data_IF_971856549995
#
_entry.id   IF_971856549995
#
_cell.length_a   1.000
_cell.length_b   1.000
_cell.length_c   1.000
_cell.angle_alpha   90.00
_cell.angle_beta   90.00
_cell.angle_gamma   90.00
#
_symmetry.space_group_name_H-M   'P 1'
#
loop_
_entity.id
_entity.type
_entity.pdbx_description
1 polymer ?
#
# COMPACT_ATOMS: atom_id res chain seq x y z
N UNK A 1 -17.36 -6.53 11.44
CA UNK A 1 -17.45 -8.07 11.56
C UNK A 1 -17.41 -8.86 10.42
N UNK A 2 -16.03 -9.52 9.92
CA UNK A 2 -16.51 -10.21 9.17
C UNK A 2 -17.71 -11.65 9.45
N UNK A 3 -17.94 -12.49 8.22
CA UNK A 3 -19.18 -13.52 8.85
C UNK A 3 -18.12 -14.72 8.59
N UNK A 4 -18.58 -15.78 8.99
CA UNK A 4 -17.57 -17.36 8.96
C UNK A 4 -17.71 -17.23 7.33
N UNK A 5 -18.48 -17.03 6.91
CA UNK A 5 -18.68 -17.29 5.31
C UNK A 5 -17.74 -16.26 4.59
N UNK A 6 -17.59 -14.98 5.55
CA UNK A 6 -16.47 -14.12 4.62
C UNK A 6 -15.26 -15.10 4.64
N UNK A 7 -14.83 -15.44 6.32
CA UNK A 7 -13.32 -16.17 6.36
C UNK A 7 -13.30 -17.53 5.57
N UNK A 8 -14.57 -18.32 5.30
CA UNK A 8 -14.49 -19.59 4.56
C UNK A 8 -13.82 -18.88 2.95
N UNK A 9 -14.71 -18.08 2.65
CA UNK A 9 -14.41 -17.76 1.23
C UNK A 9 -13.39 -16.96 0.65
N UNK A 10 -12.66 -16.20 1.70
CA UNK A 10 -11.35 -15.25 1.98
C UNK A 10 -10.43 -16.41 1.85
N UNK A 11 -10.19 -18.01 2.54
CA UNK A 11 -9.72 -19.16 2.88
C UNK A 11 -9.33 -19.78 1.28
N UNK A 12 -10.28 -20.22 0.35
CA UNK A 12 -10.61 -20.51 -0.84
C UNK A 12 -9.78 -19.74 -1.90
N UNK A 13 -10.07 -18.38 -1.91
CA UNK A 13 -8.55 -17.50 -2.70
C UNK A 13 -7.83 -17.56 -2.74
N UNK A 14 -7.35 -17.24 -1.22
CA UNK A 14 -5.98 -17.16 -1.05
C UNK A 14 -5.12 -18.25 -0.63
N UNK A 15 -5.62 -19.38 -0.48
CA UNK A 15 -4.72 -21.09 -0.20
C UNK A 15 -3.98 -20.94 -1.41
N UNK A 16 -4.38 -20.72 -2.49
CA UNK A 16 -3.54 -21.43 -3.80
C UNK A 16 -2.18 -20.48 -4.06
N UNK A 17 -2.21 -19.01 -3.53
CA UNK A 17 -1.42 -17.88 -3.40
C UNK A 17 -0.49 -18.17 -2.04
N UNK A 18 -1.26 -18.33 -1.07
CA UNK A 18 -0.51 -18.94 0.02
C UNK A 18 0.06 -20.41 -0.15
N UNK A 19 -0.11 -21.30 -0.74
CA UNK A 19 0.82 -22.65 -0.56
C UNK A 19 2.44 -22.66 0.06
N UNK A 20 3.31 -21.99 -0.36
CA UNK A 20 4.64 -21.61 0.26
C UNK A 20 5.14 -20.69 0.67
N UNK A 21 5.92 -21.04 1.62
CA UNK A 21 6.59 -19.65 2.57
C UNK A 21 6.89 -18.20 2.05
N UNK A 22 7.70 -18.62 0.85
CA UNK A 22 8.08 -17.72 -0.13
C UNK A 22 7.15 -16.84 -0.46
N UNK A 23 5.89 -17.65 -1.25
CA UNK A 23 4.88 -17.06 -2.06
C UNK A 23 3.95 -16.35 -0.82
N UNK A 24 3.97 -16.66 -0.06
CA UNK A 24 2.92 -16.36 1.49
C UNK A 24 3.41 -14.73 1.36
N UNK A 25 5.03 -14.72 1.91
CA UNK A 25 5.71 -13.65 2.29
C UNK A 25 5.84 -12.45 1.39
N UNK A 26 6.16 -13.12 0.14
CA UNK A 26 5.96 -12.06 -1.17
C UNK A 26 4.41 -11.48 -1.25
N UNK A 27 3.77 -12.00 -1.18
CA UNK A 27 2.40 -11.35 -1.64
C UNK A 27 2.12 -10.66 -0.53
N UNK A 28 2.39 -10.87 0.88
CA UNK A 28 2.39 -10.19 2.46
C UNK A 28 2.60 -9.00 2.65
N UNK A 29 3.75 -9.05 1.76
CA UNK A 29 4.93 -8.24 2.00
C UNK A 29 4.36 -6.82 1.26
N UNK A 30 4.11 -7.65 -0.44
CA UNK A 30 3.98 -6.45 -1.38
C UNK A 30 2.55 -5.73 -0.63
N UNK A 31 1.52 -6.11 -0.58
CA UNK A 31 0.44 -5.97 -0.10
C UNK A 31 0.57 -5.07 0.34
N UNK A 32 0.94 -5.05 2.09
CA UNK A 32 1.21 -4.18 3.31
C UNK A 32 2.47 -3.28 3.35
N UNK A 33 3.38 -3.28 2.28
CA UNK A 33 4.56 -2.86 2.46
C UNK A 33 5.29 -3.83 3.80
N UNK A 34 6.61 -3.16 3.17
CA UNK A 34 7.81 -3.64 3.58
C UNK A 34 8.14 -2.99 5.03
N UNK A 35 8.36 -3.90 6.34
CA UNK A 35 8.24 -3.35 7.54
C UNK A 35 7.05 -3.24 8.19
N UNK A 36 6.08 -2.84 7.23
CA UNK A 36 4.77 -2.75 8.35
C UNK A 36 4.32 -3.61 9.67
N UNK A 37 3.84 -2.81 10.32
CA UNK A 37 3.78 -3.61 12.08
C UNK A 37 2.60 -4.53 11.42
N UNK A 38 2.13 -4.78 10.73
CA UNK A 38 1.00 -5.98 10.70
C UNK A 38 1.65 -7.26 10.49
N UNK A 39 3.20 -6.82 10.24
CA UNK A 39 4.17 -8.60 9.56
C UNK A 39 4.77 -9.20 11.02
N UNK A 40 4.61 -8.27 11.83
CA UNK A 40 5.53 -8.17 13.12
C UNK A 40 4.72 -9.53 13.90
N UNK A 41 3.76 -9.86 13.57
CA UNK A 41 2.76 -10.64 14.78
C UNK A 41 2.74 -11.47 13.46
N UNK A 42 3.11 -12.14 12.18
CA UNK A 42 2.57 -13.11 11.30
C UNK A 42 3.53 -14.28 11.47
N UNK A 43 3.24 -15.60 12.07
CA UNK A 43 3.87 -16.94 11.78
C UNK A 43 4.05 -17.30 10.55
N UNK A 44 4.92 -17.16 9.60
CA UNK A 44 5.03 -17.63 8.42
C UNK A 44 5.37 -19.09 7.93
N UNK A 45 5.33 -20.15 9.39
CA UNK A 45 5.48 -21.24 9.20
C UNK A 45 3.76 -21.73 9.35
N UNK A 46 4.12 -23.54 9.17
CA UNK A 46 2.95 -23.84 9.02
C UNK A 46 1.86 -24.59 7.86
N UNK A 47 1.01 -25.26 7.79
CA UNK A 47 -0.21 -25.66 6.50
C UNK A 47 -0.86 -24.30 5.98
N UNK A 48 -0.91 -24.24 4.80
CA UNK A 48 -1.53 -23.37 4.46
C UNK A 48 -2.73 -22.42 4.78
N UNK A 49 -3.65 -23.58 5.27
CA UNK A 49 -5.09 -23.49 5.51
C UNK A 49 -4.61 -22.69 7.37
N UNK A 50 -4.47 -23.13 8.17
CA UNK A 50 -4.31 -22.20 9.05
C UNK A 50 -3.47 -21.39 8.89
N UNK A 51 -2.38 -21.23 8.39
CA UNK A 51 -1.86 -20.09 7.83
C UNK A 51 -2.64 -18.93 7.30
N UNK A 52 -3.51 -19.16 6.70
CA UNK A 52 -4.51 -18.32 5.89
C UNK A 52 -5.37 -17.50 6.67
N UNK A 53 -6.23 -18.71 7.91
CA UNK A 53 -7.28 -18.30 8.53
C UNK A 53 -6.04 -17.29 9.70
N UNK A 54 -5.47 -17.88 10.29
CA UNK A 54 -4.41 -17.05 10.95
C UNK A 54 -4.13 -15.56 10.48
N UNK A 55 -3.44 -15.53 9.12
CA UNK A 55 -3.61 -14.16 8.67
C UNK A 55 -4.57 -13.51 8.46
N UNK A 56 -5.76 -13.70 8.11
CA UNK A 56 -7.49 -13.14 7.85
C UNK A 56 -7.78 -12.59 9.58
N UNK A 57 -6.98 -13.33 10.06
CA UNK A 57 -7.25 -12.91 11.79
C UNK A 57 -6.72 -11.44 11.97
N UNK A 58 -5.22 -11.98 12.07
CA UNK A 58 -4.59 -10.71 12.04
C UNK A 58 -4.50 -9.41 10.94
N UNK A 59 -4.78 -9.76 9.82
CA UNK A 59 -5.32 -8.89 9.48
C UNK A 59 -6.98 -7.90 9.59
N UNK A 60 -7.62 -8.80 9.69
CA UNK A 60 -8.79 -7.77 10.31
C UNK A 60 -8.87 -7.26 12.19
N UNK A 61 -7.96 -7.45 12.32
CA UNK A 61 -7.26 -7.04 13.79
C UNK A 61 -7.00 -5.84 13.44
N UNK A 62 -5.76 -5.60 12.53
CA UNK A 62 -4.55 -4.50 12.60
C UNK A 62 -5.73 -3.24 12.13
N UNK A 63 -6.69 -3.46 11.14
CA UNK A 63 -8.01 -2.52 10.08
C UNK A 63 -7.47 -2.09 9.59
N UNK A 64 -6.91 -0.99 8.92
CA UNK A 64 -6.55 -0.35 8.23
C UNK A 64 -4.89 -0.07 7.85
N UNK A 65 -4.38 -0.31 6.54
CA UNK A 65 -3.43 0.06 6.13
C UNK A 65 -3.03 1.66 6.10
N UNK A 66 -4.02 1.76 5.53
CA UNK A 66 -4.20 3.59 5.14
C UNK A 66 -5.58 3.64 5.65
N UNK A 67 -5.59 5.39 5.66
CA UNK A 67 -7.28 5.80 6.11
C UNK A 67 -7.79 5.14 5.14
N UNK A 68 -9.16 4.68 5.77
CA UNK A 68 -10.05 4.02 4.58
C UNK A 68 -9.74 2.40 3.68
N UNK A 69 -8.68 2.21 4.14
CA UNK A 69 -7.75 1.41 3.18
C UNK A 69 -7.42 0.09 3.82
N UNK A 70 -8.47 -1.35 4.32
CA UNK A 70 -8.20 -2.44 5.25
C UNK A 70 -7.46 -3.12 4.19
N UNK A 71 -6.40 -3.70 5.41
CA UNK A 71 -5.55 -4.45 5.53
C UNK A 71 -5.75 -5.96 4.08
N UNK A 72 -6.92 -6.01 4.47
CA UNK A 72 -7.33 -7.45 4.07
C UNK A 72 -7.82 -7.05 2.71
N UNK A 73 -8.21 -5.55 2.15
CA UNK A 73 -8.47 -5.13 0.95
C UNK A 73 -7.59 -5.04 0.19
N UNK A 74 -5.93 -4.18 0.40
CA UNK A 74 -4.85 -4.56 0.46
C UNK A 74 -4.22 -5.67 -0.32
N UNK A 75 -4.26 -6.71 0.48
CA UNK A 75 -3.71 -8.25 0.08
C UNK A 75 -4.77 -8.67 -1.03
N UNK A 76 -6.18 -8.22 -0.66
CA UNK A 76 -6.66 -9.07 -2.18
C UNK A 76 -6.37 -8.24 -3.29
N UNK A 77 -6.57 -7.16 -3.35
CA UNK A 77 -5.98 -5.97 -4.60
C UNK A 77 -4.94 -6.81 -5.39
N UNK A 78 -3.67 -6.65 -3.93
CA UNK A 78 -2.72 -7.34 -4.68
C UNK A 78 -2.68 -8.62 -5.67
N UNK A 79 -3.42 -9.63 -4.74
CA UNK A 79 -3.86 -11.01 -5.39
C UNK A 79 -4.21 -11.05 -6.77
N UNK A 80 -5.47 -9.93 -6.87
CA UNK A 80 -5.87 -9.62 -7.96
C UNK A 80 -5.41 -9.28 -9.25
N UNK A 81 -3.63 -8.59 -9.42
CA UNK A 81 -3.13 -8.50 -10.00
C UNK A 81 -1.99 -9.88 -10.80
N UNK A 82 -2.40 -11.15 -9.83
CA UNK A 82 -1.58 -12.15 -10.24
C UNK A 82 -3.00 -13.63 -10.38
N UNK A 83 -4.22 -13.05 -10.95
CA UNK A 83 -4.95 -14.06 -10.70
C UNK A 83 -5.64 -13.86 -12.06
N UNK A 84 -5.75 -15.01 -12.91
CA UNK A 84 -6.96 -14.79 -14.25
C UNK A 84 -8.10 -14.27 -13.87
N UNK A 85 -8.77 -13.69 -15.05
CA UNK A 85 -9.81 -13.30 -15.20
C UNK A 85 -10.98 -13.68 -14.27
N UNK A 86 -11.26 -15.33 -14.29
CA UNK A 86 -12.15 -15.98 -13.43
C UNK A 86 -12.07 -15.39 -12.25
N UNK A 87 -11.06 -15.41 -11.28
CA UNK A 87 -10.44 -15.25 -9.88
C UNK A 87 -10.64 -14.02 -9.79
N UNK A 88 -10.88 -12.81 -10.56
CA UNK A 88 -10.73 -11.78 -10.21
C UNK A 88 -12.00 -11.48 -9.94
N UNK A 89 -12.76 -12.04 -10.83
CA UNK A 89 -14.72 -11.78 -9.97
C UNK A 89 -14.74 -12.16 -8.63
N UNK A 90 -14.01 -12.94 -8.24
CA UNK A 90 -14.44 -13.43 -6.92
C UNK A 90 -13.99 -12.97 -6.18
N UNK A 91 -12.67 -12.00 -6.40
CA UNK A 91 -12.12 -11.03 -5.48
C UNK A 91 -12.49 -9.61 -5.71
N UNK A 92 -12.96 -9.41 -6.59
CA UNK A 92 -13.71 -8.04 -6.76
C UNK A 92 -15.09 -8.25 -5.38
N UNK A 93 -15.60 -9.22 -5.84
CA UNK A 93 -16.86 -9.51 -4.85
C UNK A 93 -16.80 -9.19 -3.55
N UNK A 94 -15.51 -10.07 -3.39
CA UNK A 94 -15.18 -9.96 -1.72
C UNK A 94 -14.31 -8.58 -1.14
N UNK A 95 -13.60 -8.16 -2.68
CA UNK A 95 -13.54 -6.44 -1.70
C UNK A 95 -14.75 -5.50 -1.37
N UNK A 96 -15.69 -5.49 -2.50
CA UNK A 96 -17.07 -5.27 -2.32
C UNK A 96 -17.81 -5.36 -1.30
N UNK A 97 -17.63 -6.24 -0.49
CA UNK A 97 -18.30 -6.79 0.79
C UNK A 97 -17.54 -6.00 1.90
N UNK A 98 -16.41 -6.31 1.80
CA UNK A 98 -14.85 -5.88 2.93
C UNK A 98 -15.19 -4.71 3.37
N UNK A 99 -15.60 -3.47 1.80
CA UNK A 99 -15.46 -2.10 2.09
C UNK A 99 -16.86 -1.90 2.63
N UNK A 100 -17.90 -2.50 1.78
CA UNK A 100 -19.52 -2.28 2.47
C UNK A 100 -19.19 -2.43 4.12
N UNK A 101 -18.90 -3.22 4.30
CA UNK A 101 -18.60 -3.34 6.41
C UNK A 101 -17.92 -2.67 6.74
N UNK A 102 -16.07 -2.03 6.43
CA UNK A 102 -15.46 -1.16 6.81
C UNK A 102 -16.03 0.42 7.18
N UNK A 103 -16.90 0.48 6.02
CA UNK A 103 -17.22 1.74 5.64
C UNK A 103 -18.33 2.07 6.81
N UNK A 104 -19.28 1.27 7.84
CA UNK A 104 -20.40 1.48 9.05
C UNK A 104 -19.55 1.98 9.73
N UNK A 105 -18.61 1.84 10.30
CA UNK A 105 -17.55 1.97 11.10
C UNK A 105 -17.27 3.60 11.31
N UNK A 106 -16.58 3.85 10.15
CA UNK A 106 -16.00 5.25 10.22
C UNK A 106 -16.81 6.56 10.25
N UNK A 107 -18.26 6.51 10.09
CA UNK A 107 -19.62 7.79 10.26
C UNK A 107 -19.79 8.09 11.31
N UNK A 108 -19.05 7.97 12.37
CA UNK A 108 -19.11 8.93 13.80
C UNK A 108 -18.05 9.46 14.11
N UNK A 109 -18.39 10.63 13.50
CA UNK A 109 -16.78 11.71 14.07
C UNK A 109 -16.80 13.00 13.43
N UNK A 110 -17.56 13.76 13.15
CA UNK A 110 -17.59 14.76 12.52
C UNK A 110 -19.26 15.97 11.92
N UNK A 111 -19.43 15.90 12.72
CA UNK A 111 -20.40 17.65 13.45
C UNK A 111 -20.95 17.16 15.10
N UNK A 112 -21.16 18.32 15.74
CA UNK A 112 -22.29 19.72 15.15
C UNK A 112 -21.54 20.48 14.95
N UNK A 113 -21.76 21.61 13.63
CA UNK A 113 -23.13 22.68 14.06
C UNK A 113 -22.89 23.14 15.43
N UNK A 114 -22.55 24.49 15.15
CA UNK A 114 -22.62 25.65 16.57
C UNK A 114 -22.58 27.28 16.17
N UNK A 115 -23.39 27.95 15.15
CA UNK A 115 -22.92 29.47 14.76
C UNK A 115 -23.52 30.24 15.78
N UNK A 116 -22.65 31.12 16.29
CA UNK A 116 -22.64 31.80 17.39
C UNK A 116 -22.05 33.18 16.97
N UNK A 117 -22.48 34.41 16.60
CA UNK A 117 -22.01 35.71 16.30
C UNK A 117 -21.40 36.10 17.67
N UNK A 118 -20.69 37.15 17.42
CA UNK A 118 -20.22 38.25 19.01
C UNK A 118 -19.16 38.84 18.44
N UNK A 119 -19.34 40.23 18.17
CA UNK A 119 -18.46 41.05 17.90
C UNK A 119 -17.96 41.47 18.88
N UNK A 120 -16.81 41.45 19.48
CA UNK A 120 -15.95 42.90 20.25
C UNK A 120 -14.59 43.46 19.81
N UNK A 121 -14.62 44.42 19.78
CA UNK A 121 -13.41 45.45 19.40
C UNK A 121 -12.79 44.95 20.90
N UNK A 122 -11.41 45.39 20.59
CA UNK A 122 -9.96 46.09 21.60
C UNK A 122 -9.01 45.38 21.55
N UNK A 123 -7.84 46.22 21.85
CA UNK A 123 -6.84 45.61 21.65
C UNK A 123 -5.08 45.84 21.99
N UNK A 124 -3.81 45.32 22.03
CA UNK A 124 -2.75 45.63 22.46
C UNK A 124 -2.16 44.10 23.14
N UNK A 125 -0.62 44.59 22.09
CA UNK A 125 0.95 43.41 22.33
C UNK A 125 0.60 42.10 22.56
N UNK A 126 1.64 41.78 21.77
CA UNK A 126 2.91 42.11 21.23
C UNK A 126 3.78 40.81 21.15
N UNK A 127 4.90 41.06 20.84
CA UNK A 127 5.74 40.22 20.42
C UNK A 127 6.00 39.19 19.56
N UNK A 128 6.68 39.37 18.43
CA UNK A 128 7.23 38.20 17.52
C UNK A 128 7.70 37.19 17.98
N UNK A 129 7.32 36.42 17.46
CA UNK A 129 8.91 34.98 17.34
C UNK A 129 8.27 34.89 15.61
N UNK A 130 9.56 35.29 15.06
CA UNK A 130 9.86 34.94 13.87
C UNK A 130 9.35 33.41 13.37
N UNK A 131 9.09 33.42 12.03
CA UNK A 131 8.16 32.19 11.27
C UNK A 131 9.98 32.03 10.53
N UNK A 132 10.96 31.44 11.21
CA UNK A 132 12.13 30.91 10.66
C UNK A 132 11.85 29.33 10.08
N UNK A 133 11.77 29.36 8.20
CA UNK A 133 11.27 28.22 7.15
C UNK A 133 12.28 27.48 7.62
N UNK A 134 12.01 26.30 8.88
CA UNK A 134 12.70 25.24 8.55
C UNK A 134 11.45 23.86 9.32
N UNK A 135 10.80 22.76 8.74
CA UNK A 135 10.14 22.40 8.29
C UNK A 135 10.00 21.82 9.86
N UNK A 136 9.00 21.42 10.17
CA UNK A 136 8.80 21.10 11.92
C UNK A 136 9.46 19.53 11.92
N UNK A 137 9.99 19.02 12.98
CA UNK A 137 10.13 17.74 13.37
C UNK A 137 9.49 17.11 12.57
N UNK A 138 8.17 16.81 13.09
CA UNK A 138 7.41 16.26 11.93
C UNK A 138 6.86 15.83 10.61
N UNK A 139 7.56 17.59 9.56
CA UNK A 139 7.44 17.07 8.35
C UNK A 139 8.71 16.55 7.97
N UNK A 140 9.58 16.40 8.78
CA UNK A 140 11.24 15.82 8.49
C UNK A 140 10.28 14.12 8.16
N UNK A 141 10.40 14.25 9.47
CA UNK A 141 9.79 12.33 9.96
C UNK A 141 8.72 11.68 8.35
N UNK A 142 7.56 12.67 8.19
CA UNK A 142 6.98 12.21 7.11
C UNK A 142 8.17 12.06 5.70
N UNK A 143 8.56 13.15 5.60
CA UNK A 143 9.72 13.23 3.93
C UNK A 143 10.50 11.97 3.73
N UNK A 144 11.24 11.65 5.67
CA UNK A 144 11.73 10.55 5.60
C UNK A 144 11.35 9.21 5.26
N UNK A 145 9.92 8.99 5.56
CA UNK A 145 9.45 8.11 5.84
C UNK A 145 8.73 7.54 3.79
N UNK A 146 8.57 8.73 3.44
CA UNK A 146 8.16 8.64 2.12
C UNK A 146 9.41 8.63 1.04
N UNK A 147 10.79 9.04 1.18
CA UNK A 147 11.98 8.73 0.62
C UNK A 147 11.89 7.40 0.64
N UNK A 148 12.26 6.66 1.75
CA UNK A 148 11.74 5.32 2.29
C UNK A 148 10.88 4.57 1.18
N UNK A 149 9.76 4.80 0.86
CA UNK A 149 8.64 4.54 0.14
C UNK A 149 8.66 4.77 -1.48
N UNK A 150 9.53 5.51 -1.69
CA UNK A 150 9.78 5.57 -3.33
C UNK A 150 11.24 4.54 -3.41
N UNK A 151 12.24 4.71 -2.58
CA UNK A 151 13.06 3.53 -2.53
C UNK A 151 13.17 2.19 -2.79
N UNK A 152 11.52 2.05 -2.64
CA UNK A 152 11.20 0.62 -2.39
C UNK A 152 10.40 0.52 -3.69
N UNK A 153 10.17 1.29 -4.01
CA UNK A 153 9.24 1.14 -5.33
C UNK A 153 10.36 1.15 -6.80
N UNK A 154 11.17 1.77 -6.71
CA UNK A 154 12.64 1.80 -7.53
C UNK A 154 12.96 0.85 -7.31
N UNK A 155 13.48 -0.04 -6.75
CA UNK A 155 13.61 -1.50 -6.30
C UNK A 155 13.07 -2.57 -7.32
N UNK A 156 11.99 -2.00 -6.56
CA UNK A 156 10.62 -2.87 -7.40
C UNK A 156 10.58 -3.28 -8.41
N UNK A 157 10.73 -1.44 -9.26
CA UNK A 157 10.95 -1.48 -10.91
C UNK A 157 11.84 -2.12 -11.61
N UNK A 158 13.29 -1.58 -10.45
CA UNK A 158 14.51 -2.23 -11.39
C UNK A 158 14.11 -4.21 -11.15
N UNK A 159 13.92 -4.70 -10.49
CA UNK A 159 13.29 -6.04 -10.62
C UNK A 159 12.67 -6.57 -11.58
N UNK A 160 11.30 -5.82 -11.86
CA UNK A 160 10.70 -5.85 -13.17
C UNK A 160 11.45 -5.53 -14.64
N UNK A 161 12.38 -4.78 -14.60
CA UNK A 161 13.30 -4.91 -15.31
C UNK A 161 14.00 -5.65 -15.94
N UNK A 162 14.89 -6.14 -14.80
CA UNK A 162 15.38 -7.54 -15.23
C UNK A 162 14.64 -9.04 -15.15
N UNK A 163 13.69 -9.29 -14.75
CA UNK A 163 12.79 -10.55 -15.26
C UNK A 163 12.39 -9.62 -16.84
N UNK A 164 11.99 -8.71 -17.07
CA UNK A 164 11.51 -8.48 -18.29
C UNK A 164 12.76 -8.86 -19.84
N UNK A 165 14.06 -8.40 -19.20
CA UNK A 165 15.55 -8.67 -19.59
C UNK A 165 15.51 -10.13 -19.98
N UNK A 166 15.44 -11.02 -18.88
CA UNK A 166 15.81 -12.49 -18.88
C UNK A 166 14.41 -13.06 -19.88
N UNK A 167 12.88 -12.55 -20.02
CA UNK A 167 11.94 -13.04 -20.72
C UNK A 167 12.46 -12.25 -21.99
N UNK A 168 13.19 -11.33 -22.34
CA UNK A 168 13.16 -10.57 -23.58
C UNK A 168 14.04 -11.62 -24.54
N UNK A 169 15.29 -11.91 -23.66
CA UNK A 169 16.39 -13.08 -23.84
C UNK A 169 16.00 -14.44 -24.59
N UNK A 170 15.06 -14.61 -23.91
CA UNK A 170 15.03 -15.89 -24.34
C UNK A 170 13.63 -16.10 -25.28
N UNK A 171 12.95 -14.86 -25.57
CA UNK A 171 12.22 -14.84 -26.45
C UNK A 171 12.50 -15.15 -27.98
N UNK A 172 12.22 -16.03 -29.25
CA UNK A 172 12.38 -16.37 -30.01
C UNK A 172 11.19 -15.45 -31.12
N UNK A 173 9.81 -15.16 -30.71
CA UNK A 173 9.08 -14.61 -31.34
C UNK A 173 9.13 -12.76 -31.47
N UNK A 174 9.41 -12.66 -32.56
CA UNK A 174 9.82 -11.08 -32.94
C UNK A 174 8.57 -10.34 -32.84
N UNK A 175 7.53 -10.54 -32.80
CA UNK A 175 6.24 -9.63 -32.47
C UNK A 175 6.18 -9.65 -30.89
N UNK A 176 6.23 -10.74 -30.35
CA UNK A 176 6.24 -11.54 -28.42
C UNK A 176 7.32 -10.35 -27.98
N UNK A 177 8.70 -10.50 -28.48
CA UNK A 177 9.88 -9.42 -28.46
C UNK A 177 9.56 -7.98 -28.18
N UNK A 178 9.09 -7.48 -29.34
CA UNK A 178 8.61 -6.28 -29.42
C UNK A 178 7.36 -5.70 -28.12
N UNK A 179 6.85 -6.17 -27.54
CA UNK A 179 5.45 -6.28 -26.56
C UNK A 179 6.16 -6.07 -25.28
N UNK A 180 7.05 -7.10 -25.38
CA UNK A 180 7.92 -7.05 -23.88
C UNK A 180 9.21 -5.79 -23.87
N UNK A 181 9.57 -5.41 -25.11
CA UNK A 181 10.50 -4.32 -25.12
C UNK A 181 9.42 -2.87 -25.11
N UNK A 182 8.46 -2.75 -25.43
CA UNK A 182 7.75 -1.69 -25.13
C UNK A 182 7.18 -1.54 -23.57
N UNK A 183 6.80 -3.03 -22.94
CA UNK A 183 6.17 -2.90 -21.35
C UNK A 183 7.88 -2.72 -20.79
N UNK A 184 8.73 -2.54 -21.19
CA UNK A 184 10.09 -2.58 -20.16
C UNK A 184 10.74 -1.08 -20.25
N UNK A 185 9.95 -0.06 -21.79
CA UNK A 185 9.87 0.97 -22.04
C UNK A 185 9.16 1.59 -20.89
N UNK A 186 8.12 1.49 -20.69
CA UNK A 186 7.08 1.74 -19.54
C UNK A 186 7.71 1.50 -18.09
N UNK A 187 8.19 0.54 -17.93
CA UNK A 187 8.68 0.32 -16.80
C UNK A 187 10.23 1.43 -16.39
N UNK A 188 10.77 1.63 -16.90
CA UNK A 188 11.84 2.70 -17.27
C UNK A 188 11.62 3.88 -17.11
N UNK A 189 10.47 4.42 -17.46
CA UNK A 189 9.68 5.33 -17.49
C UNK A 189 8.89 5.59 -16.17
N UNK A 190 8.84 4.98 -15.68
CA UNK A 190 8.23 5.11 -13.86
C UNK A 190 9.18 4.66 -13.01
N UNK A 191 10.38 4.19 -13.51
CA UNK A 191 11.35 4.12 -12.21
C UNK A 191 11.92 5.97 -12.31
N UNK A 192 12.45 5.96 -13.55
CA UNK A 192 12.66 7.26 -13.86
C UNK A 192 12.06 8.63 -13.44
N UNK A 193 11.10 8.17 -13.57
CA UNK A 193 10.11 9.41 -12.61
C UNK A 193 9.64 9.37 -11.05
N UNK A 194 9.88 8.23 -10.34
CA UNK A 194 9.99 8.07 -9.10
C UNK A 194 11.53 8.34 -8.65
N UNK A 195 12.89 7.82 -9.62
CA UNK A 195 13.67 8.65 -8.92
C UNK A 195 13.96 10.23 -8.89
N UNK A 196 12.84 10.82 -9.77
CA UNK A 196 12.56 12.19 -9.67
C UNK A 196 12.43 12.97 -8.58
N UNK A 197 11.23 12.17 -7.88
CA UNK A 197 10.67 12.86 -6.98
C UNK A 197 11.36 12.07 -5.50
N UNK A 198 12.63 11.16 -5.77
CA UNK A 198 13.46 10.93 -4.70
C UNK A 198 14.36 12.21 -4.59
N UNK A 199 15.38 12.89 -5.80
CA UNK A 199 15.77 13.66 -5.91
C UNK A 199 15.10 14.99 -5.70
N UNK A 200 13.49 15.25 -5.75
CA UNK A 200 13.49 16.54 -5.62
C UNK A 200 13.38 16.40 -3.60
N UNK A 201 12.99 15.29 -3.43
CA UNK A 201 12.64 15.19 -1.93
C UNK A 201 14.00 15.74 -1.16
N UNK A 202 15.07 14.93 -1.93
CA UNK A 202 16.53 14.72 -1.02
C UNK A 202 16.86 16.79 -1.15
N UNK A 203 16.87 16.91 -2.25
CA UNK A 203 17.04 18.42 -2.24
C UNK A 203 15.88 19.47 -1.24
N UNK A 204 14.87 18.92 -0.97
CA UNK A 204 14.40 19.93 -0.30
C UNK A 204 14.43 19.59 1.47
N UNK A 205 14.91 18.09 1.69
CA UNK A 205 15.92 17.98 3.15
C UNK A 205 17.23 18.57 3.08
N UNK A 206 17.78 18.68 2.09
CA UNK A 206 19.38 19.00 2.14
C UNK A 206 19.50 20.51 2.48
N UNK A 207 18.21 21.17 1.70
CA UNK A 207 18.11 22.61 2.07
C UNK A 207 18.07 23.21 2.65
N UNK A 208 17.44 22.57 3.96
CA UNK A 208 17.54 22.93 5.52
C UNK A 208 17.92 22.63 6.48
N UNK A 209 19.27 22.39 6.12
CA UNK A 209 20.10 21.99 7.06
C UNK A 209 21.48 23.04 7.07
#
# INVERSE_FOLDING_TARGET
>A
MLTPADVSALVEVLRPSLATVPARRALVELALGFGSRALDGIDWSGDAQAFTVHLIGVLAAYGDVAPGEPALVAVLEMLREQVGVDRQAAIDGLVAQLRAAGGRDGASGGSPAGAGGGSRVGPAAGTGIAVGSGSTPGQRRRKADRLAELQAKYDTFGRRIAALDTDIGRETDSLRRQVLEERKAEVVAERDAVAAEMDGLEHELGAQG
#
